data_IF_274523317448
#
_entry.id   IF_274523317448
#
_cell.length_a   1.000
_cell.length_b   1.000
_cell.length_c   1.000
_cell.angle_alpha   90.00
_cell.angle_beta   90.00
_cell.angle_gamma   90.00
#
_symmetry.space_group_name_H-M   'P 1'
#
loop_
_entity.id
_entity.type
_entity.pdbx_description
1 polymer ?
#
# COMPACT_ATOMS: atom_id res chain seq x y z
N UNK A 1 54.93 30.93 29.33
CA UNK A 1 54.19 31.02 27.96
C UNK A 1 53.29 29.37 28.55
N UNK A 2 51.95 29.46 29.28
CA UNK A 2 51.24 28.44 29.45
C UNK A 2 50.23 28.21 28.24
N UNK A 3 50.32 27.51 27.10
CA UNK A 3 48.96 27.45 26.51
C UNK A 3 47.88 26.30 26.99
N UNK A 4 46.74 26.98 27.50
CA UNK A 4 45.61 26.21 28.13
C UNK A 4 45.35 25.41 26.82
N UNK A 5 44.78 23.95 27.16
CA UNK A 5 44.38 23.24 25.79
C UNK A 5 42.71 23.72 25.95
N UNK A 6 41.67 23.99 25.16
CA UNK A 6 40.78 24.36 24.93
C UNK A 6 40.41 23.12 24.94
N UNK A 7 39.02 22.51 25.96
CA UNK A 7 38.42 21.34 26.02
C UNK A 7 37.17 21.51 25.31
N UNK A 8 36.96 21.07 23.69
CA UNK A 8 36.34 21.30 22.43
C UNK A 8 34.97 20.25 23.47
N UNK A 9 34.13 20.56 23.86
CA UNK A 9 32.92 20.15 24.96
C UNK A 9 32.64 19.55 23.63
N UNK A 10 32.45 18.53 23.38
CA UNK A 10 31.61 17.62 21.52
C UNK A 10 30.04 18.32 22.22
N UNK A 11 29.31 19.17 21.52
CA UNK A 11 27.75 18.58 22.05
C UNK A 11 27.26 17.41 21.24
N UNK A 12 27.08 16.21 21.74
CA UNK A 12 26.47 15.56 21.38
C UNK A 12 25.01 16.00 20.85
N UNK A 13 24.57 16.09 19.48
CA UNK A 13 23.06 16.19 19.28
C UNK A 13 22.49 15.49 20.02
N UNK A 14 21.27 15.77 20.35
CA UNK A 14 20.64 14.40 20.87
C UNK A 14 19.14 13.83 19.86
N UNK A 15 19.66 13.05 19.45
CA UNK A 15 19.29 12.02 18.47
C UNK A 15 17.59 11.91 18.94
N UNK A 16 16.67 12.78 18.27
CA UNK A 16 15.23 12.71 18.63
C UNK A 16 14.91 11.06 18.24
N UNK A 17 14.25 10.47 19.45
CA UNK A 17 13.82 9.25 19.09
C UNK A 17 11.99 9.25 19.11
N UNK A 18 11.57 7.95 19.10
CA UNK A 18 10.23 8.03 18.69
C UNK A 18 9.46 8.55 19.69
N UNK A 19 9.73 8.56 20.84
CA UNK A 19 8.96 9.05 22.05
C UNK A 19 9.18 10.56 21.74
N UNK A 20 10.24 10.85 21.65
CA UNK A 20 10.01 12.88 21.53
C UNK A 20 9.11 13.14 20.35
N UNK A 21 8.93 12.27 18.91
CA UNK A 21 8.10 12.79 18.13
C UNK A 21 6.59 12.31 18.85
N UNK A 22 6.25 11.30 19.57
CA UNK A 22 4.92 11.02 19.99
C UNK A 22 4.52 12.01 21.09
N UNK A 23 5.57 12.68 22.00
CA UNK A 23 5.51 13.80 22.98
C UNK A 23 4.95 15.29 21.90
N UNK A 24 5.76 15.34 21.15
CA UNK A 24 5.49 16.71 20.23
C UNK A 24 4.67 17.02 19.39
N UNK A 25 4.02 15.50 19.23
CA UNK A 25 2.30 15.97 18.50
C UNK A 25 1.04 15.31 19.52
N UNK A 26 1.35 15.04 20.72
CA UNK A 26 0.10 14.09 21.21
C UNK A 26 -1.32 15.47 21.92
N UNK A 27 -0.81 16.67 22.05
CA UNK A 27 -1.36 17.30 22.35
C UNK A 27 -2.26 18.15 21.40
N UNK A 28 -1.16 18.74 20.53
CA UNK A 28 -2.10 18.98 19.46
C UNK A 28 -2.87 18.06 18.63
N UNK A 29 -2.35 16.88 18.56
CA UNK A 29 -3.49 15.29 17.91
C UNK A 29 -4.83 15.23 18.75
N UNK A 30 -4.72 15.68 20.46
CA UNK A 30 -5.83 15.39 20.67
C UNK A 30 -6.76 16.77 20.72
N UNK A 31 -6.43 17.91 20.03
CA UNK A 31 -7.00 19.24 19.97
C UNK A 31 -7.83 18.83 18.51
N UNK A 32 -6.84 18.56 17.75
CA UNK A 32 -7.16 18.13 15.98
C UNK A 32 -8.59 17.23 16.17
N UNK A 33 -8.00 15.82 17.26
CA UNK A 33 -9.04 14.68 17.28
C UNK A 33 -10.64 15.62 18.15
N UNK A 34 -10.57 16.24 19.06
CA UNK A 34 -11.67 16.89 19.34
C UNK A 34 -12.36 17.94 18.38
N UNK A 35 -11.85 18.63 17.44
CA UNK A 35 -12.03 19.23 16.38
C UNK A 35 -12.63 18.20 15.21
N UNK A 36 -12.28 16.84 15.34
CA UNK A 36 -12.96 16.15 14.00
C UNK A 36 -14.25 15.19 14.40
N UNK A 37 -14.07 15.29 16.11
CA UNK A 37 -15.19 14.69 16.47
C UNK A 37 -16.69 16.20 16.43
N UNK A 38 -15.80 17.23 16.68
CA UNK A 38 -17.04 18.35 16.65
C UNK A 38 -17.69 18.48 15.49
N UNK A 39 -17.03 18.05 14.36
CA UNK A 39 -17.55 18.42 13.02
C UNK A 39 -18.33 17.42 12.12
N UNK A 40 -17.88 15.84 13.12
CA UNK A 40 -18.04 14.40 12.56
C UNK A 40 -19.74 14.73 12.95
N UNK A 41 -20.22 14.84 14.77
CA UNK A 41 -21.24 14.94 15.04
C UNK A 41 -21.53 13.66 15.41
N UNK A 42 -20.96 12.65 15.47
CA UNK A 42 -21.72 10.97 15.05
C UNK A 42 -22.44 10.82 13.43
N UNK A 43 -22.03 11.78 12.45
CA UNK A 43 -22.25 11.16 11.43
C UNK A 43 -21.28 10.01 11.17
N UNK A 44 -21.94 9.10 9.77
CA UNK A 44 -21.45 7.93 9.17
C UNK A 44 -20.75 8.85 8.26
N UNK A 45 -19.45 8.43 7.76
CA UNK A 45 -18.55 8.69 6.56
C UNK A 45 -17.99 7.76 5.59
N UNK A 46 -17.64 7.79 4.52
CA UNK A 46 -17.33 7.52 3.44
C UNK A 46 -16.16 8.13 3.24
N UNK A 47 -14.95 7.00 3.09
CA UNK A 47 -13.46 7.15 2.14
C UNK A 47 -13.42 6.52 1.22
N UNK A 48 -12.79 7.25 0.09
CA UNK A 48 -12.43 6.49 -1.29
C UNK A 48 -11.20 6.80 -1.17
N UNK A 49 -10.16 6.20 -1.73
CA UNK A 49 -8.66 6.17 -1.95
C UNK A 49 -8.82 6.28 -3.32
N UNK A 50 -9.43 5.66 -4.42
CA UNK A 50 -9.03 6.51 -5.85
C UNK A 50 -8.90 7.41 -6.45
N UNK A 51 -9.72 8.46 -5.92
CA UNK A 51 -10.64 9.38 -5.68
C UNK A 51 -10.30 10.30 -4.20
N UNK A 52 -9.04 10.91 -3.87
CA UNK A 52 -9.10 10.87 -2.39
C UNK A 52 -9.67 11.40 -1.66
N UNK A 53 -10.57 11.63 -0.88
CA UNK A 53 -11.47 11.95 -0.19
C UNK A 53 -12.25 11.07 1.01
N UNK A 54 -12.23 11.52 2.13
CA UNK A 54 -12.91 11.49 3.39
C UNK A 54 -14.26 12.23 3.67
N UNK A 55 -15.58 12.18 3.10
CA UNK A 55 -16.83 12.47 3.22
C UNK A 55 -18.15 12.33 4.20
N UNK A 56 -18.88 12.88 5.04
CA UNK A 56 -19.57 12.77 6.28
C UNK A 56 -20.72 12.23 4.96
N UNK A 57 -21.69 11.31 5.52
CA UNK A 57 -22.83 10.97 4.87
C UNK A 57 -23.57 12.25 5.49
N UNK A 58 -23.60 13.13 6.70
CA UNK A 58 -24.89 13.97 6.82
C UNK A 58 -24.56 15.14 6.28
N UNK A 59 -23.36 15.32 5.81
CA UNK A 59 -23.25 16.89 5.38
C UNK A 59 -22.06 17.04 4.10
N UNK A 60 -22.35 16.41 3.09
CA UNK A 60 -21.28 16.35 1.85
C UNK A 60 -20.34 17.10 1.44
N UNK A 61 -20.62 18.50 2.39
CA UNK A 61 -19.71 19.64 2.24
C UNK A 61 -18.86 19.80 3.05
N UNK A 62 -18.62 18.60 3.84
CA UNK A 62 -17.35 17.90 4.60
C UNK A 62 -16.47 17.69 4.60
N UNK A 63 -15.69 17.17 3.35
CA UNK A 63 -14.42 16.43 2.45
C UNK A 63 -13.14 16.72 3.14
N UNK A 64 -12.66 15.62 3.50
CA UNK A 64 -11.16 15.85 4.35
C UNK A 64 -10.61 15.00 3.16
N UNK A 65 -9.45 15.68 3.28
CA UNK A 65 -8.15 14.58 2.34
C UNK A 65 -7.87 13.70 2.94
N UNK A 66 -7.80 12.32 3.12
CA UNK A 66 -7.36 11.13 3.48
C UNK A 66 -5.48 10.57 2.97
N UNK A 67 -4.73 10.08 4.41
CA UNK A 67 -3.65 9.62 3.91
C UNK A 67 -3.67 8.67 4.63
N UNK A 68 -3.36 7.60 3.83
CA UNK A 68 -3.30 6.06 4.48
C UNK A 68 -1.82 5.58 4.66
N UNK A 69 -1.39 5.61 6.44
CA UNK A 69 -0.44 5.55 6.95
C UNK A 69 0.43 3.87 6.68
N UNK A 70 -0.99 3.10 7.25
CA UNK A 70 -0.38 1.59 6.99
C UNK A 70 -1.76 0.85 7.93
N UNK A 71 -1.27 -0.49 8.24
CA UNK A 71 -2.17 -1.54 8.41
C UNK A 71 -1.89 -2.10 9.61
N UNK A 72 -3.01 -2.21 10.54
CA UNK A 72 -2.57 -3.39 12.07
C UNK A 72 -3.53 -4.43 11.33
N UNK A 73 -2.60 -5.42 11.37
CA UNK A 73 -2.88 -6.78 11.61
C UNK A 73 -3.35 -7.50 12.39
N UNK A 74 -4.47 -8.02 13.33
CA UNK A 74 -4.47 -8.85 14.39
C UNK A 74 -4.05 -10.50 14.31
N UNK A 75 -4.43 -11.20 12.80
CA UNK A 75 -4.51 -12.06 11.87
C UNK A 75 -2.90 -11.86 12.17
N UNK A 76 -2.06 -11.61 11.21
CA UNK A 76 -0.68 -11.28 11.06
C UNK A 76 0.08 -11.19 12.58
N UNK A 77 -0.26 -9.96 13.60
CA UNK A 77 0.38 -9.93 14.78
C UNK A 77 1.40 -9.01 13.98
N UNK A 78 1.18 -8.14 12.97
CA UNK A 78 1.84 -7.17 12.66
C UNK A 78 1.12 -5.69 12.14
N UNK A 79 2.56 -4.68 12.29
CA UNK A 79 1.34 -3.24 11.28
C UNK A 79 2.94 -3.45 10.33
N UNK A 80 2.10 -2.49 9.15
CA UNK A 80 2.34 -2.85 7.70
C UNK A 80 2.46 -1.83 7.28
N UNK A 81 3.37 -0.62 7.27
CA UNK A 81 3.21 0.23 6.36
C UNK A 81 2.87 0.65 4.73
N UNK A 82 1.88 1.98 4.69
CA UNK A 82 1.23 1.65 3.28
C UNK A 82 2.23 2.24 2.00
N UNK A 83 3.60 2.47 2.54
CA UNK A 83 4.84 2.68 1.53
C UNK A 83 4.89 0.43 0.72
N UNK A 84 4.73 -0.07 1.52
CA UNK A 84 4.86 -0.98 0.67
C UNK A 84 4.10 -1.48 -0.31
N UNK A 85 2.52 -0.65 -0.49
CA UNK A 85 1.60 -0.84 -1.44
C UNK A 85 1.58 -0.05 -2.38
N UNK A 86 2.78 0.67 -2.69
CA UNK A 86 3.35 1.54 -3.83
C UNK A 86 2.93 0.68 -5.00
N UNK A 87 1.62 1.89 -5.70
CA UNK A 87 0.85 1.30 -7.09
C UNK A 87 0.02 0.72 -7.19
N UNK A 88 -0.94 -0.09 -5.81
CA UNK A 88 -1.75 0.08 -5.35
C UNK A 88 -3.04 1.27 -5.20
N UNK A 89 -2.16 2.10 -3.93
CA UNK A 89 -2.83 3.61 -4.36
C UNK A 89 -2.65 4.24 -5.34
N UNK A 90 -3.17 5.58 -5.46
CA UNK A 90 -2.22 7.01 -5.84
C UNK A 90 -1.39 7.53 -4.78
N UNK A 91 -0.47 7.74 -5.50
CA UNK A 91 0.78 8.66 -4.94
C UNK A 91 0.58 9.42 -3.67
N UNK A 92 -1.05 9.81 -3.80
CA UNK A 92 -1.43 10.73 -2.58
C UNK A 92 -1.60 10.29 -1.58
N UNK A 93 -2.27 9.24 -1.64
CA UNK A 93 -2.84 8.43 -0.69
C UNK A 93 -1.95 7.77 0.24
N UNK A 94 -0.37 7.70 -0.63
CA UNK A 94 0.34 6.97 0.51
C UNK A 94 1.74 8.06 0.66
N UNK A 95 1.43 9.41 0.52
CA UNK A 95 2.40 10.28 0.47
C UNK A 95 2.87 10.99 2.20
N UNK A 96 1.89 10.90 2.66
CA UNK A 96 2.47 10.88 4.30
C UNK A 96 2.67 9.38 4.93
N UNK A 97 2.63 9.02 4.26
CA UNK A 97 3.58 7.44 4.67
C UNK A 97 5.05 7.44 4.75
N UNK A 98 5.31 7.76 3.10
CA UNK A 98 6.53 8.24 2.16
C UNK A 98 7.11 9.72 3.23
N UNK A 99 6.62 10.54 3.39
CA UNK A 99 7.00 11.86 4.18
C UNK A 99 7.96 11.52 5.69
N UNK A 100 7.15 10.04 6.45
CA UNK A 100 7.35 9.85 7.70
C UNK A 100 8.34 8.98 7.68
N UNK A 101 8.30 8.11 6.53
CA UNK A 101 9.62 7.02 6.12
C UNK A 101 11.18 8.26 6.19
N UNK A 102 10.83 8.95 5.45
CA UNK A 102 12.04 10.14 5.09
C UNK A 102 12.38 10.76 6.25
N UNK A 103 11.34 10.78 7.22
CA UNK A 103 11.68 12.11 8.65
C UNK A 103 11.86 11.06 9.19
N UNK A 104 11.70 9.75 9.28
CA UNK A 104 12.16 8.56 10.57
C UNK A 104 13.85 8.24 9.71
N UNK A 105 13.97 8.35 8.59
CA UNK A 105 15.51 8.34 8.20
C UNK A 105 16.34 8.96 8.54
N UNK A 106 16.16 10.45 8.84
CA UNK A 106 16.93 11.71 9.14
C UNK A 106 17.37 11.27 10.20
N UNK A 107 16.43 10.95 11.36
CA UNK A 107 16.39 10.75 12.68
C UNK A 107 17.00 9.64 13.04
N UNK A 108 17.43 7.98 12.13
CA UNK A 108 17.82 7.04 12.43
C UNK A 108 16.56 6.61 13.67
N UNK A 109 15.38 6.52 13.15
CA UNK A 109 14.17 5.85 13.67
C UNK A 109 13.88 4.71 13.40
N UNK A 110 14.10 3.60 13.53
CA UNK A 110 14.05 2.14 12.75
C UNK A 110 12.74 1.74 12.72
N UNK A 111 11.49 2.03 13.67
CA UNK A 111 10.11 1.64 13.78
C UNK A 111 9.81 2.69 12.33
N UNK A 112 10.26 4.07 12.01
CA UNK A 112 9.48 4.74 10.85
C UNK A 112 9.83 4.18 9.50
N UNK A 113 11.05 3.34 9.41
CA UNK A 113 11.94 2.55 8.39
C UNK A 113 11.88 1.69 8.07
N UNK A 114 11.42 0.50 8.94
CA UNK A 114 11.00 -0.82 9.00
C UNK A 114 9.60 -0.96 8.09
N UNK A 115 9.62 -1.78 7.42
CA UNK A 115 8.93 -2.26 6.25
C UNK A 115 7.70 -2.52 6.91
N UNK A 116 7.71 -3.64 7.96
CA UNK A 116 6.65 -4.43 8.42
C UNK A 116 7.39 -4.86 10.14
N UNK A 117 6.17 -4.29 11.33
CA UNK A 117 7.01 -4.37 12.62
C UNK A 117 6.04 -5.21 13.26
N UNK A 118 6.36 -5.92 14.48
CA UNK A 118 5.53 -6.79 15.23
C UNK A 118 4.78 -6.27 15.43
N UNK A 119 3.23 -6.38 16.03
CA UNK A 119 2.34 -5.65 16.64
C UNK A 119 2.58 -5.95 18.50
N UNK A 120 2.85 -4.64 18.84
CA UNK A 120 3.04 -4.73 20.26
C UNK A 120 1.73 -3.49 20.61
N UNK A 121 0.93 -3.81 21.86
CA UNK A 121 -0.24 -2.95 22.18
C UNK A 121 0.15 -1.74 22.20
N UNK A 122 -0.81 -0.90 21.77
CA UNK A 122 -0.95 0.96 21.37
C UNK A 122 0.54 0.51 19.79
N UNK A 123 0.73 0.23 19.53
CA UNK A 123 2.10 0.50 18.61
C UNK A 123 1.81 1.36 17.73
N UNK A 124 0.05 0.70 16.72
CA UNK A 124 -0.30 1.90 15.89
C UNK A 124 -0.94 2.67 15.95
N UNK A 125 -1.21 3.27 17.21
CA UNK A 125 -1.53 4.79 17.70
C UNK A 125 0.13 5.46 18.02
N UNK A 126 1.00 4.42 18.80
CA UNK A 126 2.45 5.56 18.61
C UNK A 126 3.23 5.55 17.47
N UNK A 127 3.11 5.10 16.60
CA UNK A 127 3.41 4.88 15.13
C UNK A 127 2.80 6.16 14.18
N UNK A 128 1.31 6.51 14.40
CA UNK A 128 0.57 7.40 13.88
C UNK A 128 0.61 8.56 14.95
N UNK A 129 0.71 8.89 16.02
CA UNK A 129 1.30 10.13 17.01
C UNK A 129 2.94 10.28 16.11
N UNK A 130 3.87 9.69 15.90
CA UNK A 130 4.98 10.33 15.33
C UNK A 130 4.73 10.56 13.92
N UNK A 131 4.16 9.98 13.07
CA UNK A 131 4.03 10.58 11.47
C UNK A 131 3.47 11.87 11.58
N UNK A 132 2.67 12.22 12.44
CA UNK A 132 1.69 13.42 13.11
C UNK A 132 2.77 14.89 12.89
N UNK A 133 3.81 14.17 13.74
CA UNK A 133 5.00 15.48 14.00
C UNK A 133 5.89 15.63 12.51
N UNK A 134 5.92 14.30 11.78
CA UNK A 134 6.75 14.60 10.66
C UNK A 134 6.06 14.85 9.91
N UNK A 135 4.36 15.06 9.35
CA UNK A 135 3.49 15.47 7.88
C UNK A 135 2.73 16.88 8.40
N UNK A 136 2.61 17.04 9.96
CA UNK A 136 2.02 18.16 9.73
C UNK A 136 -0.14 17.61 9.82
N UNK A 137 0.20 16.77 9.71
CA UNK A 137 -1.07 16.05 9.79
C UNK A 137 -1.88 15.61 10.78
N UNK A 138 -2.52 16.55 11.90
CA UNK A 138 -2.75 16.28 13.17
C UNK A 138 -4.01 15.70 13.46
N UNK A 139 -4.72 15.36 12.54
CA UNK A 139 -6.26 14.54 12.85
C UNK A 139 -5.48 13.18 12.42
N UNK A 140 -6.51 12.18 12.45
CA UNK A 140 -6.66 10.59 12.23
C UNK A 140 -8.08 9.62 12.12
N UNK A 141 -7.69 8.93 11.67
CA UNK A 141 -9.10 7.64 11.92
C UNK A 141 -8.81 6.22 11.42
N UNK A 142 -9.22 5.75 12.47
CA UNK A 142 -8.62 3.88 12.46
C UNK A 142 -9.74 3.07 11.74
N UNK A 143 -9.64 2.85 10.31
CA UNK A 143 -10.98 2.51 9.97
C UNK A 143 -10.63 0.67 9.38
N UNK A 144 -11.84 0.19 10.46
CA UNK A 144 -12.03 -1.28 9.84
C UNK A 144 -11.95 -1.56 8.63
N UNK A 145 -11.33 -2.35 7.81
CA UNK A 145 -10.62 -2.93 6.86
C UNK A 145 -10.94 -4.68 6.62
N UNK A 146 -11.88 -4.66 7.63
CA UNK A 146 -11.74 -6.28 7.55
C UNK A 146 -12.27 -6.83 8.79
N UNK A 147 -11.81 -8.71 8.87
CA UNK A 147 -12.52 -8.88 10.05
C UNK A 147 -10.80 -9.27 10.64
N UNK A 148 -10.27 -8.06 12.35
CA UNK A 148 -9.01 -8.11 12.51
C UNK A 148 -8.02 -7.11 11.28
N UNK A 149 -8.61 -6.73 10.89
CA UNK A 149 -7.27 -5.42 10.15
C UNK A 149 -8.26 -4.16 10.15
N UNK A 150 -7.29 -3.39 10.59
CA UNK A 150 -7.43 -1.47 10.67
C UNK A 150 -6.82 -0.87 9.88
N UNK A 151 -7.35 -0.39 9.13
CA UNK A 151 -6.51 0.93 8.33
C UNK A 151 -6.21 2.10 9.42
N UNK A 152 -4.89 2.95 9.50
CA UNK A 152 -4.81 4.06 10.11
C UNK A 152 -4.64 5.12 9.05
N UNK A 153 -5.45 6.02 8.59
CA UNK A 153 -5.83 7.28 8.33
C UNK A 153 -5.00 8.37 8.77
N UNK A 154 -4.45 9.36 8.36
CA UNK A 154 -4.49 10.92 8.75
C UNK A 154 -5.04 11.20 7.83
N UNK A 155 -5.78 12.42 8.46
CA UNK A 155 -6.83 13.35 7.73
C UNK A 155 -6.54 14.95 7.82
N UNK A 156 -6.39 15.67 6.74
CA UNK A 156 -6.26 16.89 6.42
C UNK A 156 -7.43 17.52 5.66
N UNK A 157 -7.56 19.33 5.59
CA UNK A 157 -8.72 19.78 5.42
C UNK A 157 -8.97 21.14 5.94
N UNK A 158 -9.66 21.98 4.92
CA UNK A 158 -9.79 23.77 6.36
C UNK A 158 -10.98 23.44 6.97
N UNK A 159 -11.96 22.33 7.14
CA UNK A 159 -12.72 22.29 7.82
C UNK A 159 -12.21 21.67 9.46
N UNK A 160 -10.97 21.29 9.27
CA UNK A 160 -9.97 20.97 10.39
C UNK A 160 -9.39 22.49 11.40
N UNK A 161 -8.74 23.17 10.68
CA UNK A 161 -8.53 24.43 11.08
C UNK A 161 -9.12 24.48 12.39
N UNK A 162 -7.91 25.36 13.40
CA UNK A 162 -8.32 25.54 14.94
C UNK A 162 -8.54 26.91 14.96
N UNK A 163 -9.61 27.52 15.73
CA UNK A 163 -9.19 28.44 16.03
C UNK A 163 -8.45 28.62 16.68
N UNK A 164 -7.82 30.31 16.75
CA UNK A 164 -7.24 31.04 17.76
C UNK A 164 -6.88 30.48 19.21
N UNK A 165 -5.89 29.93 19.77
CA UNK A 165 -5.42 29.67 20.83
C UNK A 165 -6.15 30.68 22.04
N UNK A 166 -6.72 29.65 23.02
CA UNK A 166 -7.30 30.20 24.53
C UNK A 166 -7.07 29.16 25.39
N UNK A 167 -6.77 30.30 26.59
CA UNK A 167 -6.45 29.68 27.47
C UNK A 167 -6.94 28.08 28.31
N UNK A 168 -8.00 28.48 27.98
CA UNK A 168 -8.86 27.24 28.30
C UNK A 168 -9.36 25.93 27.68
N UNK A 169 -9.28 26.60 26.25
CA UNK A 169 -8.72 25.21 25.36
C UNK A 169 -7.17 24.56 25.24
N UNK A 170 -6.68 25.48 25.74
CA UNK A 170 -5.28 25.02 25.26
C UNK A 170 -5.01 23.39 26.93
N UNK A 171 -5.97 24.46 28.04
CA UNK A 171 -5.87 23.44 29.48
C UNK A 171 -6.60 22.54 28.88
N UNK A 172 -8.00 22.28 28.91
CA UNK A 172 -8.67 20.95 28.69
C UNK A 172 -7.78 19.83 27.90
N UNK A 173 -7.49 20.47 26.36
CA UNK A 173 -6.21 19.72 25.69
C UNK A 173 -5.86 18.94 26.72
N UNK A 174 -4.72 19.76 27.17
CA UNK A 174 -3.63 19.00 27.93
C UNK A 174 -3.68 18.21 28.98
N UNK A 175 -4.90 18.47 30.18
CA UNK A 175 -5.86 17.51 30.66
C UNK A 175 -5.95 16.43 30.29
N UNK A 176 -6.95 16.43 28.88
CA UNK A 176 -7.23 15.19 28.24
C UNK A 176 -6.43 14.45 28.12
N UNK A 177 -5.27 14.96 27.05
CA UNK A 177 -4.37 13.97 26.67
C UNK A 177 -3.35 13.18 27.87
N UNK A 178 -2.99 13.95 29.02
CA UNK A 178 -2.43 13.66 29.50
C UNK A 178 -3.34 12.13 30.74
N UNK A 179 -4.13 12.01 30.71
CA UNK A 179 -5.35 10.70 30.69
C UNK A 179 -5.43 9.81 30.60
N UNK A 180 -4.79 9.97 28.67
CA UNK A 180 -4.06 9.06 28.02
C UNK A 180 -2.73 7.73 28.47
N UNK A 181 -1.57 8.51 29.65
CA UNK A 181 -0.32 8.08 29.65
C UNK A 181 0.28 8.16 28.84
N UNK A 182 -0.18 8.88 27.43
CA UNK A 182 1.07 8.42 26.56
C UNK A 182 2.13 9.42 26.34
N UNK A 183 2.38 10.76 26.72
CA UNK A 183 3.28 11.70 27.06
C UNK A 183 3.90 11.54 28.04
N UNK A 184 5.48 11.47 27.96
CA UNK A 184 6.03 10.81 28.72
C UNK A 184 6.97 11.92 28.99
N UNK A 185 7.27 12.56 28.48
CA UNK A 185 8.09 14.05 28.63
C UNK A 185 7.01 15.38 28.50
N UNK A 186 6.70 15.91 29.17
CA UNK A 186 5.55 16.75 29.81
C UNK A 186 6.05 17.99 29.27
N UNK A 187 7.38 17.95 29.99
CA UNK A 187 8.18 19.39 29.25
C UNK A 187 7.98 19.89 27.39
N UNK A 188 8.64 18.70 26.99
CA UNK A 188 8.89 18.74 25.49
C UNK A 188 7.20 18.86 25.23
N UNK A 189 6.39 17.91 25.46
CA UNK A 189 5.00 18.11 24.86
C UNK A 189 3.91 19.39 24.77
N UNK A 190 4.55 20.22 26.00
CA UNK A 190 3.96 21.73 26.11
C UNK A 190 4.57 22.43 24.94
N UNK A 191 6.12 22.45 25.16
CA UNK A 191 6.79 23.34 24.19
C UNK A 191 6.33 23.41 23.41
N UNK A 192 6.18 22.19 22.75
CA UNK A 192 5.79 21.47 20.90
C UNK A 192 4.57 22.12 20.92
N UNK A 193 3.20 21.72 21.76
CA UNK A 193 2.09 21.83 21.56
C UNK A 193 2.28 23.89 21.83
N UNK A 194 2.47 24.71 22.68
CA UNK A 194 2.00 25.57 22.61
C UNK A 194 2.97 26.57 20.88
N UNK A 195 4.03 26.18 20.90
CA UNK A 195 4.73 26.41 19.23
C UNK A 195 3.35 26.23 18.35
N UNK A 196 3.01 25.01 18.62
CA UNK A 196 2.28 24.73 17.01
C UNK A 196 1.12 25.23 17.02
N UNK A 197 0.98 25.84 17.94
CA UNK A 197 -0.52 26.53 18.25
C UNK A 197 -0.18 28.16 18.21
N UNK A 198 0.97 28.75 17.73
CA UNK A 198 1.35 30.05 17.41
C UNK A 198 1.30 30.80 19.11
N UNK A 199 1.00 30.23 20.13
CA UNK A 199 1.23 30.59 21.74
C UNK A 199 2.61 30.84 21.87
N UNK A 200 2.86 31.47 23.09
CA UNK A 200 3.91 31.94 23.44
C UNK A 200 4.05 31.04 24.82
N UNK A 201 5.23 30.87 25.07
CA UNK A 201 5.44 30.02 26.60
C UNK A 201 7.30 30.84 27.03
N UNK A 202 7.09 31.23 28.30
CA UNK A 202 7.96 31.38 28.92
C UNK A 202 8.52 30.78 29.94
N UNK A 203 9.98 29.81 30.07
CA UNK A 203 10.54 28.90 31.15
C UNK A 203 10.92 30.13 32.37
N UNK A 204 10.58 29.97 33.27
CA UNK A 204 10.48 30.82 34.21
C UNK A 204 11.61 30.05 35.17
N UNK A 205 11.66 28.82 35.05
CA UNK A 205 13.17 27.68 35.68
C UNK A 205 12.45 26.24 35.27
N UNK A 206 13.31 24.99 35.81
CA UNK A 206 13.19 23.77 34.70
C UNK A 206 11.69 23.47 35.71
N UNK A 207 10.89 23.69 36.08
CA UNK A 207 10.20 23.32 36.85
C UNK A 207 8.51 24.12 36.53
N UNK A 208 8.98 25.68 36.37
CA UNK A 208 7.72 26.23 35.90
C UNK A 208 7.68 26.96 34.62
N UNK A 209 6.30 27.38 34.49
CA UNK A 209 6.42 27.88 32.91
C UNK A 209 5.59 28.45 32.67
N UNK A 210 5.51 29.48 31.60
CA UNK A 210 4.10 30.80 31.47
C UNK A 210 3.38 30.61 29.98
N UNK A 211 2.52 30.04 29.81
CA UNK A 211 1.97 30.07 28.16
C UNK A 211 0.87 31.59 28.15
N UNK A 212 1.58 32.09 27.08
CA UNK A 212 0.59 33.39 27.00
C UNK A 212 -0.41 32.99 25.67
N UNK A 213 -1.67 33.21 25.75
CA UNK A 213 -2.43 33.14 24.65
C UNK A 213 -3.14 34.12 24.06
N UNK A 214 -3.67 34.38 23.47
CA UNK A 214 -4.98 35.57 22.85
C UNK A 214 -5.90 36.02 23.74
N UNK A 215 -6.63 35.46 24.94
CA UNK A 215 -7.42 36.14 25.84
C UNK A 215 -7.03 35.50 27.49
N UNK A 216 -5.34 35.42 27.32
CA UNK A 216 -4.86 35.16 28.74
C UNK A 216 -3.45 34.75 28.86
N UNK A 217 -3.46 34.07 30.36
CA UNK A 217 -2.05 32.93 30.59
C UNK A 217 -2.28 32.12 31.90
N UNK A 218 -1.66 31.27 31.44
CA UNK A 218 -1.80 30.13 32.70
C UNK A 218 -0.30 29.98 32.98
N UNK A 219 0.02 29.31 34.06
CA UNK A 219 1.36 28.92 34.75
C UNK A 219 1.10 27.33 34.63
N UNK A 220 2.21 26.68 34.30
CA UNK A 220 2.41 25.23 35.10
C UNK A 220 3.77 25.28 35.50
N UNK A 221 3.35 23.94 36.42
CA UNK A 221 4.15 23.14 37.42
C UNK A 221 4.21 22.33 36.83
N UNK A 222 5.89 21.73 37.24
CA UNK A 222 6.07 20.67 36.94
C UNK A 222 6.72 20.20 38.09
N UNK A 223 6.63 18.60 38.35
CA UNK A 223 7.03 18.11 39.35
C UNK A 223 8.13 16.88 38.76
N UNK A 224 9.25 16.16 38.56
CA UNK A 224 10.00 15.83 37.89
C UNK A 224 9.79 15.34 36.16
N UNK A 225 9.43 16.55 35.58
CA UNK A 225 8.87 16.55 34.25
C UNK A 225 7.84 16.45 33.99
N UNK A 226 6.73 15.96 35.22
CA UNK A 226 5.18 15.96 34.84
C UNK A 226 4.64 17.00 35.14
N UNK A 227 3.74 17.86 34.20
CA UNK A 227 3.06 18.50 35.29
C UNK A 227 2.69 18.17 35.96
N UNK A 228 1.94 19.05 37.27
CA UNK A 228 1.76 18.90 38.67
C UNK A 228 0.66 20.12 39.09
N UNK A 229 0.67 21.40 38.38
CA UNK A 229 -0.37 22.14 38.60
C UNK A 229 -0.20 23.04 37.35
N UNK A 230 -1.64 23.71 36.96
CA UNK A 230 -2.18 24.73 36.23
C UNK A 230 -2.67 25.83 36.88
N UNK A 231 -2.37 27.14 36.78
CA UNK A 231 -3.11 28.23 37.86
C UNK A 231 -3.04 29.71 36.79
N UNK A 232 -4.16 30.36 36.98
CA UNK A 232 -4.32 31.63 35.79
C UNK A 232 -2.49 32.43 36.30
N UNK A 233 -2.39 33.55 35.28
CA UNK A 233 -0.87 33.96 35.46
C UNK A 233 -1.35 35.15 34.82
N UNK A 234 -0.52 36.00 34.70
CA UNK A 234 -0.48 37.67 33.99
C UNK A 234 0.30 36.94 32.37
N UNK A 235 -0.30 37.72 31.11
CA UNK A 235 0.29 37.43 29.90
C UNK A 235 1.83 37.71 30.25
N UNK A 236 3.10 37.35 29.30
CA UNK A 236 4.37 37.58 29.43
C UNK A 236 4.89 38.43 27.92
N UNK A 237 4.14 38.29 27.07
CA UNK A 237 4.28 39.14 25.50
C UNK A 237 2.55 39.47 25.47
N UNK A 238 2.75 40.51 24.06
CA UNK A 238 2.39 41.66 24.00
C UNK A 238 1.29 40.40 22.67
N UNK A 239 0.10 41.00 22.07
CA UNK A 239 -0.63 41.23 21.05
C UNK A 239 0.14 40.12 19.67
N UNK A 240 0.98 41.75 19.30
CA UNK A 240 2.41 41.79 18.09
C UNK A 240 3.24 40.45 17.95
N UNK A 241 3.71 39.81 19.77
CA UNK A 241 4.33 39.19 19.41
C UNK A 241 3.72 37.77 19.11
N UNK A 242 2.23 37.50 19.73
CA UNK A 242 1.35 36.13 19.18
C UNK A 242 1.15 36.57 18.12
N UNK A 243 0.71 37.56 17.53
CA UNK A 243 0.60 37.60 15.61
C UNK A 243 1.87 36.80 15.08
N UNK A 244 2.95 37.12 15.65
CA UNK A 244 4.42 37.20 14.59
C UNK A 244 4.41 35.35 15.44
N UNK A 245 3.93 34.92 16.02
CA UNK A 245 4.33 33.13 16.53
C UNK A 245 3.14 32.71 16.12
N UNK A 246 1.93 33.28 15.96
CA UNK A 246 0.76 32.48 15.16
C UNK A 246 1.32 32.44 13.34
N UNK A 247 2.40 33.29 12.83
CA UNK A 247 2.63 33.43 11.70
C UNK A 247 3.68 32.27 11.48
N UNK A 248 4.44 32.25 12.38
CA UNK A 248 5.67 31.16 12.26
C UNK A 248 4.75 29.66 12.54
N UNK A 249 3.99 29.25 13.17
CA UNK A 249 3.18 28.01 13.60
C UNK A 249 2.74 27.50 11.79
N UNK A 250 1.75 28.42 11.24
CA UNK A 250 1.28 28.18 9.89
C UNK A 250 2.47 28.19 9.36
N UNK A 251 3.54 28.91 9.11
CA UNK A 251 4.94 28.91 7.73
C UNK A 251 5.17 26.78 7.99
N UNK A 252 5.50 26.92 9.54
CA UNK A 252 5.91 25.36 9.63
C UNK A 252 5.31 24.39 9.12
N UNK A 253 3.53 24.42 9.09
CA UNK A 253 2.96 23.88 8.99
C UNK A 253 2.79 23.73 7.39
N UNK A 254 3.08 24.70 7.05
CA UNK A 254 2.84 24.69 5.15
C UNK A 254 4.29 24.46 4.49
N UNK A 255 5.31 24.42 5.20
CA UNK A 255 6.28 23.87 4.97
C UNK A 255 6.15 22.24 4.84
N UNK A 256 5.78 21.89 5.91
CA UNK A 256 5.41 20.00 6.26
C UNK A 256 4.91 19.83 4.81
N UNK A 257 3.21 20.61 4.62
CA UNK A 257 2.21 20.42 3.51
C UNK A 257 3.66 20.30 2.30
N UNK A 258 3.94 21.07 1.77
CA UNK A 258 4.94 21.42 0.71
C UNK A 258 6.17 20.24 0.45
N UNK A 259 6.53 19.88 1.11
CA UNK A 259 7.19 18.76 1.46
C UNK A 259 6.43 17.39 0.84
N UNK A 260 5.19 17.56 1.55
CA UNK A 260 4.65 16.31 1.16
C UNK A 260 4.59 16.33 -0.39
N UNK A 261 3.40 17.57 -1.12
CA UNK A 261 3.55 17.76 -1.54
C UNK A 261 4.40 17.67 -3.03
N UNK A 262 5.63 17.83 -3.33
CA UNK A 262 7.16 17.60 -3.66
C UNK A 262 7.20 15.61 -3.34
N UNK A 263 7.01 15.09 -2.61
CA UNK A 263 6.95 13.76 -2.20
C UNK A 263 6.24 13.30 -3.32
N UNK A 264 4.78 13.92 -3.41
CA UNK A 264 3.80 13.21 -4.60
C UNK A 264 4.32 13.41 -6.01
N UNK A 265 4.78 14.95 -5.89
CA UNK A 265 5.26 15.54 -7.43
C UNK A 265 6.19 14.59 -8.09
N UNK A 266 7.19 14.17 -6.75
CA UNK A 266 8.83 13.41 -7.09
C UNK A 266 7.81 11.79 -8.14
N UNK A 267 6.95 11.29 -6.81
CA UNK A 267 6.56 9.89 -7.51
C UNK A 267 5.66 9.83 -8.46
N UNK A 268 5.09 10.72 -8.49
CA UNK A 268 3.81 10.69 -10.12
C UNK A 268 5.06 10.71 -11.47
N UNK A 269 5.93 11.60 -11.23
CA UNK A 269 7.20 11.87 -12.59
C UNK A 269 7.88 10.63 -12.60
N UNK A 270 8.10 10.04 -11.46
CA UNK A 270 8.77 8.29 -11.82
C UNK A 270 7.84 7.22 -12.15
N UNK A 271 6.78 7.27 -11.84
CA UNK A 271 5.59 6.85 -12.46
C UNK A 271 5.36 6.92 -13.83
N UNK A 272 5.41 8.06 -14.07
CA UNK A 272 5.40 8.57 -15.62
C UNK A 272 5.97 8.06 -16.61
N UNK A 273 7.72 7.89 -16.29
CA UNK A 273 8.32 7.56 -16.73
C UNK A 273 8.98 6.48 -17.04
N UNK A 274 8.54 5.00 -15.48
CA UNK A 274 8.64 4.00 -15.59
C UNK A 274 6.93 3.33 -16.50
N UNK A 275 6.18 3.77 -17.07
CA UNK A 275 4.80 3.73 -17.86
C UNK A 275 5.46 4.15 -18.77
N UNK A 276 6.19 5.69 -19.68
CA UNK A 276 6.81 5.51 -20.48
C UNK A 276 8.19 4.51 -21.33
N UNK A 277 8.62 4.05 -20.24
CA UNK A 277 9.79 3.00 -20.23
C UNK A 277 9.14 1.61 -20.99
N UNK A 278 8.12 1.11 -20.50
CA UNK A 278 7.48 0.15 -20.44
C UNK A 278 6.61 0.14 -21.60
N UNK A 279 5.93 1.22 -22.00
CA UNK A 279 5.42 1.28 -23.63
C UNK A 279 6.22 0.94 -24.60
N UNK A 280 7.77 1.96 -24.55
CA UNK A 280 8.34 1.80 -26.00
C UNK A 280 8.99 0.21 -25.53
N UNK A 281 9.48 -0.56 -24.38
CA UNK A 281 9.77 -2.09 -24.65
C UNK A 281 8.99 -2.69 -24.76
N UNK A 282 6.98 -2.12 -24.68
CA UNK A 282 6.52 -2.91 -25.57
C UNK A 282 6.26 -3.38 -26.92
N UNK A 283 6.22 -1.40 -27.50
CA UNK A 283 6.97 -1.32 -28.78
C UNK A 283 7.65 -2.13 -29.60
N UNK A 284 8.92 -1.89 -28.66
CA UNK A 284 10.47 -2.49 -28.94
C UNK A 284 10.36 -3.94 -29.40
N UNK A 285 9.44 -4.53 -28.75
CA UNK A 285 9.11 -6.03 -28.12
C UNK A 285 8.22 -6.30 -29.67
N UNK A 286 7.27 -5.78 -29.79
CA UNK A 286 6.23 -5.47 -31.01
C UNK A 286 6.70 -5.62 -32.57
N UNK A 287 7.59 -4.98 -32.56
CA UNK A 287 8.19 -4.46 -33.80
C UNK A 287 9.16 -6.02 -33.99
N UNK A 288 9.89 -6.29 -33.05
CA UNK A 288 10.97 -7.58 -33.14
C UNK A 288 10.11 -8.34 -33.88
N UNK A 289 8.73 -8.46 -32.73
CA UNK A 289 8.44 -9.96 -33.24
C UNK A 289 7.65 -9.76 -34.75
N UNK A 290 7.17 -8.83 -35.08
CA UNK A 290 6.75 -8.51 -36.83
C UNK A 290 7.65 -8.66 -37.78
N UNK A 291 9.14 -8.11 -37.10
CA UNK A 291 10.06 -8.53 -37.81
C UNK A 291 10.38 -9.99 -37.99
N UNK A 292 10.27 -11.11 -37.01
CA UNK A 292 10.56 -12.08 -36.91
C UNK A 292 9.49 -13.50 -37.91
N UNK A 293 8.12 -12.36 -37.54
CA UNK A 293 6.87 -12.98 -38.53
C UNK A 293 7.19 -12.72 -40.04
N UNK A 294 7.58 -11.20 -39.98
CA UNK A 294 7.68 -11.27 -41.69
C UNK A 294 9.09 -12.30 -42.29
N UNK A 295 10.20 -12.49 -41.61
CA UNK A 295 11.32 -13.28 -42.15
C UNK A 295 10.99 -14.68 -42.06
N UNK A 296 9.71 -15.23 -41.12
CA UNK A 296 9.53 -16.38 -41.15
C UNK A 296 8.30 -16.81 -42.49
N UNK A 297 7.34 -15.53 -42.91
CA UNK A 297 6.74 -15.74 -43.75
C UNK A 297 7.51 -15.62 -45.60
N UNK A 298 8.96 -14.91 -45.01
CA UNK A 298 9.82 -15.13 -46.67
C UNK A 298 10.09 -16.56 -46.11
N UNK A 299 10.87 -16.93 -45.34
CA UNK A 299 11.43 -18.44 -45.42
C UNK A 299 10.80 -19.31 -45.62
N UNK A 300 9.00 -19.29 -45.42
CA UNK A 300 7.87 -20.29 -46.12
C UNK A 300 7.64 -20.27 -47.57
N UNK A 301 8.01 -18.91 -47.94
CA UNK A 301 7.55 -18.71 -49.60
C UNK A 301 8.67 -19.23 -50.17
N UNK A 302 9.74 -19.21 -49.59
CA UNK A 302 11.04 -19.62 -50.36
C UNK A 302 11.11 -21.22 -50.31
N UNK A 303 10.43 -21.33 -49.18
CA UNK A 303 10.31 -23.34 -49.23
C UNK A 303 9.50 -23.53 -49.71
N UNK A 304 8.47 -23.35 -49.95
CA UNK A 304 7.05 -23.75 -51.03
C UNK A 304 7.57 -23.60 -52.44
N UNK A 305 8.25 -22.48 -52.99
CA UNK A 305 8.66 -21.99 -54.16
C UNK A 305 10.23 -23.15 -54.35
N UNK A 306 10.68 -23.59 -53.40
CA UNK A 306 11.58 -24.84 -53.80
C UNK A 306 10.86 -26.03 -54.07
N UNK A 307 10.08 -26.65 -52.99
CA UNK A 307 9.17 -27.27 -53.43
C UNK A 307 8.44 -27.53 -54.93
N UNK A 308 8.07 -26.56 -55.44
CA UNK A 308 7.58 -26.74 -56.49
C UNK A 308 8.63 -26.71 -57.90
N UNK A 309 9.67 -26.65 -57.45
CA UNK A 309 10.69 -26.46 -58.31
C UNK A 309 11.23 -27.88 -58.40
N UNK A 310 11.42 -28.36 -57.24
CA UNK A 310 11.58 -29.95 -57.11
C UNK A 310 10.54 -30.63 -57.75
N UNK A 311 9.04 -30.13 -57.56
CA UNK A 311 8.24 -30.89 -58.62
C UNK A 311 8.09 -31.11 -59.68
N UNK A 312 8.65 -29.56 -59.98
CA UNK A 312 8.96 -29.61 -62.13
C UNK A 312 10.16 -30.61 -62.26
N UNK A 313 11.05 -30.26 -61.74
CA UNK A 313 12.10 -31.14 -62.16
C UNK A 313 11.71 -32.69 -62.33
N UNK A 314 10.99 -33.24 -61.21
CA UNK A 314 10.66 -34.57 -61.03
C UNK A 314 9.51 -35.35 -61.94
N UNK A 315 8.80 -33.99 -62.54
CA UNK A 315 7.82 -34.38 -63.45
C UNK A 315 8.71 -34.49 -65.05
N UNK A 316 9.18 -33.40 -64.91
CA UNK A 316 10.21 -33.22 -66.27
C UNK A 316 10.96 -34.69 -66.38
N UNK A 317 11.52 -35.24 -65.24
CA UNK A 317 12.50 -36.13 -65.26
C UNK A 317 11.73 -37.93 -65.34
N UNK A 318 10.85 -37.28 -65.12
CA UNK A 318 9.60 -38.80 -65.58
C UNK A 318 9.20 -38.49 -67.06
N UNK A 319 9.01 -37.67 -67.43
CA UNK A 319 8.90 -37.11 -68.98
C UNK A 319 10.26 -37.88 -69.73
N UNK A 320 10.90 -36.93 -69.23
CA UNK A 320 12.43 -37.46 -70.17
C UNK A 320 12.52 -38.99 -70.08
N UNK A 321 12.38 -39.94 -68.81
CA UNK A 321 12.07 -40.98 -68.21
C UNK A 321 11.35 -41.94 -69.58
N UNK A 322 10.16 -41.54 -69.75
CA UNK A 322 9.07 -42.50 -70.07
C UNK A 322 9.16 -41.76 -71.86
N UNK A 323 10.27 -40.83 -72.24
CA UNK A 323 10.40 -40.50 -73.47
C UNK A 323 11.88 -41.62 -73.88
N UNK A 324 12.58 -41.56 -73.22
CA UNK A 324 13.05 -42.96 -73.43
C UNK A 324 13.33 -44.05 -73.33
N UNK A 325 12.25 -44.66 -72.68
CA UNK A 325 11.64 -46.03 -72.59
C UNK A 325 10.71 -45.63 -74.14
N UNK A 326 9.84 -45.26 -74.76
CA UNK A 326 9.21 -45.09 -75.71
C UNK A 326 10.41 -45.62 -76.93
N UNK A 327 11.04 -44.81 -76.93
CA UNK A 327 12.50 -44.75 -78.10
C UNK A 327 13.21 -45.93 -78.10
N UNK A 328 13.66 -46.67 -76.74
CA UNK A 328 13.84 -48.07 -76.63
C UNK A 328 12.96 -48.95 -76.89
N UNK A 329 11.39 -48.90 -76.87
CA UNK A 329 10.35 -49.99 -76.91
C UNK A 329 10.42 -49.94 -78.83
N UNK A 330 10.22 -48.15 -79.67
CA UNK A 330 10.94 -48.09 -80.98
C UNK A 330 11.67 -48.97 -81.56
N UNK A 331 13.15 -48.94 -80.97
CA UNK A 331 14.60 -49.68 -81.13
C UNK A 331 14.36 -51.49 -81.36
N UNK A 332 13.46 -52.02 -79.92
CA UNK A 332 13.25 -53.39 -79.59
C UNK A 332 12.39 -53.61 -80.64
N UNK A 333 10.98 -52.50 -81.12
CA UNK A 333 10.15 -53.24 -82.50
C UNK A 333 11.10 -53.13 -83.68
N UNK A 334 12.24 -52.67 -84.16
CA UNK A 334 12.79 -52.84 -85.00
C UNK A 334 13.45 -53.84 -85.40
N UNK A 335 14.11 -54.53 -84.32
CA UNK A 335 15.48 -55.15 -83.85
C UNK A 335 14.57 -56.97 -84.22
N UNK A 336 13.27 -56.83 -83.45
CA UNK A 336 12.19 -58.22 -83.41
C UNK A 336 11.53 -58.60 -85.22
N UNK A 337 12.34 -57.90 -85.80
CA UNK A 337 11.84 -58.44 -87.49
C UNK A 337 12.61 -59.20 -88.22
N UNK A 338 13.56 -60.01 -87.35
CA UNK A 338 14.45 -60.74 -88.33
C UNK A 338 14.79 -62.00 -87.37
N UNK A 339 14.33 -63.40 -87.30
CA UNK A 339 14.49 -64.37 -87.62
C UNK A 339 13.38 -65.15 -86.83
N UNK A 340 12.88 -65.71 -87.72
CA UNK A 340 11.87 -67.11 -87.08
C UNK A 340 12.82 -68.69 -87.03
N UNK A 341 13.22 -69.17 -86.37
CA UNK A 341 12.81 -70.68 -86.48
C UNK A 341 13.41 -71.48 -85.22
N UNK A 342 12.09 -72.61 -85.08
CA UNK A 342 12.88 -73.28 -84.60
C UNK A 342 13.51 -73.89 -83.12
N UNK A 343 12.63 -74.72 -82.12
CA UNK A 343 12.27 -76.39 -82.15
C UNK A 343 12.16 -76.21 -80.55
N UNK A 344 10.78 -76.96 -80.30
CA UNK A 344 10.70 -77.41 -79.04
C UNK A 344 11.37 -78.80 -78.80
N UNK A 345 11.30 -79.83 -77.48
CA UNK A 345 9.98 -79.69 -76.51
C UNK A 345 10.98 -80.28 -74.87
N UNK A 346 9.71 -80.16 -73.95
CA UNK A 346 9.69 -81.22 -73.18
C UNK A 346 10.18 -80.66 -72.04
N UNK A 347 9.22 -80.25 -71.05
CA UNK A 347 9.13 -81.78 -69.43
C UNK A 347 9.93 -81.20 -68.27
N UNK A 348 9.83 -81.03 -66.97
CA UNK A 348 8.74 -81.61 -66.32
C UNK A 348 8.59 -80.71 -65.08
N UNK A 349 7.27 -80.61 -64.30
CA UNK A 349 7.36 -80.26 -62.52
C UNK A 349 8.05 -81.38 -61.64
N UNK A 350 8.38 -80.89 -61.03
CA UNK A 350 7.50 -79.44 -59.94
C UNK A 350 8.28 -79.12 -58.24
N UNK A 351 7.33 -78.37 -57.53
CA UNK A 351 7.52 -78.59 -56.35
C UNK A 351 8.33 -78.03 -55.44
N UNK A 352 7.92 -76.87 -54.57
CA UNK A 352 7.86 -76.58 -52.79
C UNK A 352 8.55 -75.88 -52.41
N UNK A 353 8.73 -75.11 -51.70
CA UNK A 353 8.48 -74.38 -50.49
C UNK A 353 8.59 -73.50 -49.93
N UNK A 354 7.46 -72.28 -49.19
CA UNK A 354 7.52 -71.37 -48.65
C UNK A 354 8.48 -71.82 -47.14
N UNK A 355 8.21 -70.65 -45.97
CA UNK A 355 8.79 -69.87 -45.95
C UNK A 355 9.87 -69.15 -44.72
N UNK A 356 10.55 -67.82 -45.17
CA UNK A 356 10.66 -67.66 -43.22
C UNK A 356 10.97 -66.08 -43.26
N UNK A 357 10.47 -65.52 -42.67
CA UNK A 357 10.35 -64.24 -41.57
C UNK A 357 11.64 -63.67 -41.00
N UNK A 358 11.75 -62.46 -41.08
CA UNK A 358 12.31 -61.39 -40.31
C UNK A 358 12.89 -60.43 -40.57
N UNK A 359 12.36 -59.40 -40.13
CA UNK A 359 13.07 -58.14 -39.34
C UNK A 359 12.50 -56.97 -39.71
N UNK A 360 11.73 -56.54 -38.99
CA UNK A 360 11.40 -55.12 -38.39
C UNK A 360 12.63 -54.12 -38.67
N UNK A 361 11.83 -52.92 -38.86
CA UNK A 361 12.95 -51.37 -38.50
C UNK A 361 12.11 -51.02 -37.20
N UNK A 362 12.83 -50.38 -36.73
CA UNK A 362 12.94 -49.62 -35.40
C UNK A 362 11.92 -48.48 -35.29
N UNK A 363 11.80 -48.49 -34.10
CA UNK A 363 10.44 -47.63 -33.73
C UNK A 363 11.13 -46.39 -33.20
N UNK A 364 10.01 -45.11 -33.56
CA UNK A 364 10.45 -43.88 -33.41
C UNK A 364 9.22 -43.66 -32.00
N UNK A 365 9.55 -43.02 -30.66
CA UNK A 365 8.74 -42.76 -29.84
C UNK A 365 8.20 -41.51 -29.70
N UNK A 366 6.83 -41.27 -30.02
CA UNK A 366 5.81 -40.16 -29.43
C UNK A 366 5.10 -39.99 -28.40
N UNK A 367 6.06 -39.22 -27.25
CA UNK A 367 5.63 -39.00 -25.63
C UNK A 367 4.24 -38.56 -26.08
N UNK A 368 2.85 -39.13 -25.77
CA UNK A 368 1.89 -38.87 -25.23
C UNK A 368 1.64 -38.84 -23.81
N UNK A 369 1.45 -37.31 -22.92
CA UNK A 369 0.92 -37.22 -21.57
C UNK A 369 -0.64 -37.45 -21.99
N UNK A 370 -0.79 -38.45 -20.92
CA UNK A 370 -2.54 -38.49 -21.04
C UNK A 370 -2.84 -37.75 -19.71
N UNK A 371 -4.45 -37.24 -19.45
CA UNK A 371 -5.55 -36.90 -19.23
C UNK A 371 -5.56 -37.87 -18.33
N UNK A 372 -6.23 -37.86 -16.91
CA UNK A 372 -7.15 -38.51 -15.41
C UNK A 372 -6.88 -37.36 -14.79
N UNK A 373 -7.48 -37.12 -13.53
CA UNK A 373 -8.96 -37.74 -13.31
C UNK A 373 -10.32 -37.04 -13.18
N UNK A 374 -11.33 -36.97 -13.00
CA UNK A 374 -12.84 -36.34 -13.27
C UNK A 374 -13.18 -37.56 -11.88
N UNK A 375 -13.42 -36.90 -10.65
CA UNK A 375 -13.88 -37.59 -9.63
C UNK A 375 -15.16 -36.41 -9.62
N UNK A 376 -16.54 -37.24 -9.79
CA UNK A 376 -17.84 -36.61 -9.26
C UNK A 376 -18.07 -37.81 -8.26
N UNK A 377 -18.75 -37.08 -7.13
CA UNK A 377 -19.26 -37.39 -6.33
C UNK A 377 -20.59 -36.50 -6.13
N UNK A 378 -21.54 -37.34 -5.43
CA UNK A 378 -22.90 -37.51 -5.83
C UNK A 378 -23.61 -37.08 -4.58
N UNK A 379 -24.43 -36.02 -4.72
CA UNK A 379 -25.62 -35.62 -3.76
C UNK A 379 -25.85 -36.77 -2.81
N UNK A 380 -26.35 -36.56 -1.64
CA UNK A 380 -27.61 -37.33 -0.95
C UNK A 380 -28.07 -36.31 -0.34
N UNK A 381 -29.73 -35.97 -0.21
CA UNK A 381 -30.21 -35.41 0.59
C UNK A 381 -30.60 -35.75 1.82
N UNK A 382 -30.78 -35.44 3.20
CA UNK A 382 -32.02 -35.42 3.79
C UNK A 382 -32.60 -34.12 5.12
N UNK A 383 -33.96 -34.22 5.16
CA UNK A 383 -34.43 -33.39 5.84
C UNK A 383 -34.70 -33.65 6.94
N UNK A 384 -34.32 -32.59 8.23
CA UNK A 384 -35.62 -31.87 9.37
C UNK A 384 -35.84 -30.96 9.71
N UNK A 385 -36.94 -30.27 9.70
CA UNK A 385 -37.88 -29.10 10.20
C UNK A 385 -37.47 -29.29 11.79
N UNK A 386 -36.86 -28.31 12.84
CA UNK A 386 -37.66 -28.05 13.84
C UNK A 386 -37.86 -26.19 13.72
N UNK A 387 -38.94 -25.46 14.10
CA UNK A 387 -39.23 -24.70 14.29
C UNK A 387 -38.59 -24.17 15.50
N UNK A 388 -38.20 -22.53 15.53
CA UNK A 388 -38.28 -21.89 17.07
C UNK A 388 -38.62 -20.47 16.69
N UNK A 389 -39.39 -19.89 17.14
CA UNK A 389 -39.58 -18.38 16.88
C UNK A 389 -38.42 -17.61 18.02
N UNK A 390 -37.60 -16.73 17.43
CA UNK A 390 -37.16 -15.94 18.42
C UNK A 390 -36.79 -14.62 17.85
N UNK A 391 -37.41 -13.43 17.69
CA UNK A 391 -36.83 -11.59 17.39
C UNK A 391 -35.50 -11.97 17.31
N UNK A 392 -35.04 -11.31 16.00
CA UNK A 392 -33.49 -10.76 16.33
C UNK A 392 -33.87 -9.61 15.49
N UNK A 393 -33.65 -8.48 15.94
CA UNK A 393 -32.93 -7.00 15.53
C UNK A 393 -31.93 -7.35 14.45
N UNK A 394 -32.23 -6.74 13.68
CA UNK A 394 -31.57 -6.83 12.46
C UNK A 394 -30.58 -5.55 12.08
N UNK A 395 -29.61 -5.69 12.62
CA UNK A 395 -28.24 -4.39 12.50
C UNK A 395 -27.92 -4.75 11.37
N UNK A 396 -28.12 -3.69 10.51
CA UNK A 396 -27.42 -4.05 8.99
C UNK A 396 -26.54 -3.23 8.97
N UNK A 397 -25.24 -4.68 9.17
CA UNK A 397 -23.38 -4.14 9.01
C UNK A 397 -23.61 -4.48 7.84
N UNK A 398 -23.22 -3.77 6.70
CA UNK A 398 -22.87 -3.23 5.17
C UNK A 398 -20.68 -2.84 5.65
N UNK A 399 -20.75 -3.75 6.17
CA UNK A 399 -19.31 -3.39 6.56
C UNK A 399 -18.43 -4.20 4.18
N UNK A 400 -18.00 -3.32 4.14
CA UNK A 400 -17.31 -3.47 2.44
C UNK A 400 -16.17 -4.72 3.25
N UNK A 401 -15.74 -5.58 3.23
CA UNK A 401 -14.57 -6.46 3.65
C UNK A 401 -13.97 -5.62 2.70
N UNK A 402 -12.34 -5.03 2.97
CA UNK A 402 -11.18 -5.15 1.99
C UNK A 402 -10.43 -6.45 3.14
N UNK A 403 -10.75 -7.44 2.26
CA UNK A 403 -9.83 -8.41 2.92
C UNK A 403 -8.48 -8.75 2.32
N UNK A 404 -7.22 -8.55 3.03
CA UNK A 404 -5.57 -8.46 3.21
C UNK A 404 -5.51 -9.58 1.55
N UNK A 405 -6.25 -10.62 1.39
CA UNK A 405 -6.26 -11.65 0.29
C UNK A 405 -6.99 -10.73 -1.30
N UNK A 406 -7.48 -9.93 -1.00
CA UNK A 406 -8.11 -9.18 -2.49
C UNK A 406 -6.86 -8.20 -2.96
N UNK A 407 -5.69 -7.84 -2.16
CA UNK A 407 -4.91 -7.29 -2.50
C UNK A 407 -3.72 -7.71 -3.24
N UNK A 408 -3.81 -8.93 -2.91
CA UNK A 408 -2.51 -10.01 -3.39
C UNK A 408 -2.97 -10.56 -5.05
N UNK A 409 -4.53 -10.43 -5.76
CA UNK A 409 -4.64 -10.99 -6.90
C UNK A 409 -5.07 -9.52 -7.87
N UNK A 410 -4.63 -9.16 -8.31
CA UNK A 410 -4.63 -8.68 -10.23
C UNK A 410 -3.56 -7.45 -10.40
N UNK A 411 -2.67 -8.16 -11.00
CA UNK A 411 -1.12 -7.63 -12.02
C UNK A 411 -1.99 -7.18 -13.20
N UNK A 412 -3.15 -6.69 -13.47
CA UNK A 412 -3.36 -6.17 -14.65
C UNK A 412 -4.85 -5.67 -15.11
N UNK A 413 -5.78 -5.27 -13.66
CA UNK A 413 -7.06 -4.80 -13.97
C UNK A 413 -7.14 -3.37 -13.37
N UNK A 414 -7.67 -2.52 -14.36
CA UNK A 414 -7.94 -1.12 -14.07
C UNK A 414 -8.23 -0.80 -12.64
N UNK A 415 -7.33 0.08 -11.96
CA UNK A 415 -7.70 0.47 -10.45
C UNK A 415 -9.31 0.39 -10.24
N UNK A 416 -9.79 -0.39 -9.96
CA UNK A 416 -11.29 -0.62 -9.14
C UNK A 416 -11.52 0.94 -8.57
N UNK A 417 -12.55 1.35 -8.03
CA UNK A 417 -12.77 1.88 -6.87
C UNK A 417 -12.63 1.66 -5.74
N UNK A 418 -11.47 1.89 -5.08
CA UNK A 418 -11.64 1.66 -3.98
C UNK A 418 -12.25 2.48 -2.52
N UNK A 419 -13.84 2.59 -2.08
CA UNK A 419 -14.12 2.91 -1.23
C UNK A 419 -15.26 2.31 -0.16
N UNK A 420 -14.57 2.87 1.00
CA UNK A 420 -15.20 2.05 2.28
C UNK A 420 -15.87 2.88 3.08
N UNK A 421 -16.94 2.49 3.49
CA UNK A 421 -18.10 3.12 4.82
C UNK A 421 -18.00 2.46 5.71
N UNK A 422 -18.19 3.72 7.16
CA UNK A 422 -17.96 3.35 8.47
C UNK A 422 -19.13 3.99 8.81
N UNK A 423 -18.98 3.63 10.44
CA UNK A 423 -20.31 4.16 11.23
C UNK A 423 -19.15 5.26 12.00
N UNK A 424 -19.83 6.23 12.31
CA UNK A 424 -18.90 7.38 13.12
C UNK A 424 -17.88 7.22 14.26
N UNK A 425 -16.95 7.82 13.97
CA UNK A 425 -16.05 7.70 14.89
C UNK A 425 -15.92 7.67 16.37
N UNK A 426 -15.65 6.29 16.94
CA UNK A 426 -15.81 6.16 18.46
C UNK A 426 -14.81 6.39 19.42
N UNK A 427 -14.56 8.03 19.35
CA UNK A 427 -13.43 8.59 20.12
C UNK A 427 -13.66 7.82 21.33
N UNK A 428 -14.61 8.02 22.00
CA UNK A 428 -14.61 7.23 23.37
C UNK A 428 -13.79 6.00 23.74
N UNK A 429 -14.38 4.42 22.94
CA UNK A 429 -13.57 3.41 22.65
C UNK A 429 -12.06 3.80 22.20
N UNK A 430 -11.37 5.04 21.67
CA UNK A 430 -9.81 4.91 21.01
C UNK A 430 -9.25 5.68 22.80
N UNK A 431 -9.76 6.47 23.04
CA UNK A 431 -9.44 6.67 24.34
C UNK A 431 -9.24 5.99 25.65
N UNK A 432 -10.85 4.68 25.33
CA UNK A 432 -10.88 4.00 26.20
C UNK A 432 -9.09 2.74 26.13
N UNK A 433 -8.90 2.14 25.28
CA UNK A 433 -7.92 1.50 24.48
C UNK A 433 -6.19 2.72 24.48
N UNK A 434 -6.28 3.48 24.49
CA UNK A 434 -5.60 4.40 25.24
C UNK A 434 -5.32 4.06 26.94
N UNK A 435 -6.46 3.94 27.31
CA UNK A 435 -6.27 4.72 28.67
C UNK A 435 -5.92 2.96 29.82
N UNK A 436 -6.35 1.46 29.11
CA UNK A 436 -6.20 0.28 29.59
C UNK A 436 -4.87 -0.15 30.01
N UNK A 437 -3.87 0.33 30.45
CA UNK A 437 -3.13 0.51 30.98
C UNK A 437 -3.10 0.12 32.80
N UNK A 438 -2.75 -0.40 33.17
CA UNK A 438 -3.15 -0.06 35.13
C UNK A 438 -2.05 1.12 35.30
N UNK A 439 -2.67 2.17 35.52
CA UNK A 439 -2.10 2.91 36.65
C UNK A 439 -1.34 2.38 37.54
N UNK A 440 -0.47 2.77 38.51
CA UNK A 440 -0.64 2.63 40.20
C UNK A 440 -1.58 3.56 40.35
N UNK A 441 -2.29 2.38 41.42
CA UNK A 441 -3.84 3.52 41.95
C UNK A 441 -2.92 4.45 43.26
N UNK A 442 -2.50 5.77 42.33
CA UNK A 442 -2.97 6.65 43.53
C UNK A 442 -4.16 7.83 43.51
N UNK A 443 -5.00 7.21 44.36
CA UNK A 443 -6.28 8.51 44.20
C UNK A 443 -5.82 9.98 44.66
N UNK A 444 -5.81 10.32 43.84
CA UNK A 444 -6.28 12.07 44.36
C UNK A 444 -7.04 12.74 42.94
N UNK A 445 -8.17 12.62 43.47
CA UNK A 445 -9.33 13.61 42.81
C UNK A 445 -8.94 14.40 42.41
N UNK A 446 -8.63 15.08 41.40
CA UNK A 446 -9.83 16.33 40.97
C UNK A 446 -8.88 17.19 40.65
N UNK A 447 -7.25 17.91 40.40
CA UNK A 447 -7.32 18.94 39.92
C UNK A 447 -7.40 19.97 38.81
N UNK A 448 -7.68 19.17 38.14
CA UNK A 448 -8.22 19.57 36.47
C UNK A 448 -9.87 19.68 36.77
N UNK A 449 -10.37 18.86 37.51
CA UNK A 449 -12.08 18.82 37.70
C UNK A 449 -12.60 20.18 38.30
N UNK A 450 -11.35 20.82 39.15
CA UNK A 450 -11.78 21.80 39.94
C UNK A 450 -11.76 23.21 38.71
N UNK A 451 -10.60 23.04 37.88
CA UNK A 451 -10.65 24.16 37.32
C UNK A 451 -11.50 24.49 35.83
N UNK A 452 -11.40 23.26 35.62
CA UNK A 452 -12.27 23.31 34.19
C UNK A 452 -13.69 23.07 34.03
N UNK A 453 -14.63 22.41 35.02
CA UNK A 453 -15.77 21.97 35.78
C UNK A 453 -16.02 20.70 34.97
N UNK A 454 -15.19 19.78 34.60
CA UNK A 454 -14.81 18.40 34.45
C UNK A 454 -15.37 17.19 35.25
#
# INVERSE_FOLDING_TARGET
MCTNPATVVSLKAMTTTLQDLIDDSIFISTEYQARLAEISGGAEWTVDFSAPSFTLQSDDSVTLTPYLLGTESENRGSWIWSWQELGHFPDRVVSAAVQTRTGGAQHGISELTTDELPLDEGLARKLTLAAKTLTGAYAHYPVTAGAGVRAWILLEGSQLELDAPTVNRMGQVMAQALQTGTAVNHLRAVDSYVKLRGAHIAWDTEATAVITATDGALRLWFDQGKISGIEAAEPTVGADELARLAVAAQDQREQLIAERDEIERLAATEAAEQMAAREAQAQAAAEEAAREDEARAEAARVAEAEELAAEEARLQALAEAEARAAEKAKAEEVEGTVSTDRVYPNADQPFDQEPTEDAQPGRVTTSTIADEDIVTATEDEDDELLTSEGESVQTKQTAGSLAASDLETDQGQARGDIRVAGAAPDFEAERAEAATKPQPKEEKKGFFSRFFGL
#
